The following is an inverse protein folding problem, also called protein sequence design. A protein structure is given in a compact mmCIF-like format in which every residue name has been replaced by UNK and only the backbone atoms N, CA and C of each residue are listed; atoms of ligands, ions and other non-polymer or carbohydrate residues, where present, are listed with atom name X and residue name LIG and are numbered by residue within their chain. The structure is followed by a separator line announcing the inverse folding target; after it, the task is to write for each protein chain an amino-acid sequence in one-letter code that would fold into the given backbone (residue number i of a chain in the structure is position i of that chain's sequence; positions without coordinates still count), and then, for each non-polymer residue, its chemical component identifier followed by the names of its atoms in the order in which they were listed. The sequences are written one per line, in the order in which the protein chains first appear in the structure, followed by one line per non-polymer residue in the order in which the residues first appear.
data_IF_990337328955
#
_entry.id   IF_990337328955
#
_cell.length_a   1.000
_cell.length_b   1.000
_cell.length_c   1.000
_cell.angle_alpha   90.00
_cell.angle_beta   90.00
_cell.angle_gamma   90.00
#
_symmetry.space_group_name_H-M   'P 1'
#
loop_
_entity.id
_entity.type
_entity.pdbx_description
1 polymer ?
#
# COMPACT_ATOMS: atom_id res chain seq x y z
N UNK A 1 24.87 12.41 27.19
CA UNK A 1 24.61 10.80 25.47
C UNK A 1 22.70 11.03 25.54
N UNK A 2 22.20 10.61 26.99
CA UNK A 2 20.71 10.72 26.67
C UNK A 2 19.76 11.98 25.87
N UNK A 3 20.18 12.88 26.20
CA UNK A 3 19.81 14.41 24.61
C UNK A 3 19.67 13.79 23.93
N UNK A 4 21.06 13.72 23.41
CA UNK A 4 21.89 13.69 21.89
C UNK A 4 20.62 12.53 21.09
N UNK A 5 20.61 11.20 21.94
CA UNK A 5 19.36 10.42 21.50
C UNK A 5 17.91 10.97 20.62
N UNK A 6 17.59 11.43 21.41
CA UNK A 6 16.06 12.38 21.47
C UNK A 6 15.69 13.06 20.40
N UNK A 7 16.76 14.17 19.92
CA UNK A 7 17.18 14.82 18.94
C UNK A 7 16.96 13.56 17.36
N UNK A 8 17.47 12.91 17.60
CA UNK A 8 17.86 12.12 16.50
C UNK A 8 16.43 11.31 16.25
N UNK A 9 15.79 10.68 17.40
CA UNK A 9 14.52 10.43 16.61
C UNK A 9 13.40 11.70 16.26
N UNK A 10 13.18 12.78 16.32
CA UNK A 10 12.53 13.66 15.75
C UNK A 10 12.73 13.93 13.96
N UNK A 11 13.90 13.48 13.66
CA UNK A 11 14.39 13.47 12.12
C UNK A 11 13.38 12.52 11.33
N UNK A 12 13.27 11.01 11.71
CA UNK A 12 12.40 10.27 11.12
C UNK A 12 10.90 10.34 10.82
N UNK A 13 10.55 11.35 11.97
CA UNK A 13 8.61 11.58 11.46
C UNK A 13 8.73 12.82 9.90
N UNK A 14 9.56 13.36 9.20
CA UNK A 14 9.35 13.71 8.36
C UNK A 14 8.97 13.05 7.28
N UNK A 15 7.20 12.68 7.39
CA UNK A 15 6.13 12.41 5.85
C UNK A 15 6.29 13.40 4.98
N UNK A 16 7.06 12.89 3.96
CA UNK A 16 7.48 13.11 2.84
C UNK A 16 6.89 14.80 2.82
N UNK A 17 7.89 16.03 2.02
CA UNK A 17 7.43 17.39 1.36
C UNK A 17 5.87 17.24 1.00
N UNK A 18 5.47 17.98 0.94
CA UNK A 18 3.92 18.69 0.20
C UNK A 18 4.22 18.41 -1.22
N UNK A 19 5.61 18.90 -1.89
CA UNK A 19 6.06 17.97 -3.14
C UNK A 19 6.04 16.95 -3.39
N UNK A 20 6.37 15.78 -2.87
CA UNK A 20 6.56 14.54 -2.89
C UNK A 20 4.84 14.07 -2.74
N UNK A 21 4.29 14.47 -1.76
CA UNK A 21 2.67 14.04 -1.74
C UNK A 21 1.89 14.52 -3.06
N UNK A 22 2.23 15.86 -3.64
CA UNK A 22 1.16 16.19 -4.75
C UNK A 22 2.09 15.16 -5.82
N UNK A 23 3.47 14.63 -5.87
CA UNK A 23 3.94 13.82 -7.02
C UNK A 23 3.33 12.27 -7.12
N UNK A 24 3.42 12.08 -5.62
CA UNK A 24 2.99 10.16 -5.28
C UNK A 24 1.70 10.50 -5.44
N UNK A 25 0.55 11.66 -5.58
CA UNK A 25 -1.12 11.85 -5.21
C UNK A 25 -1.50 11.82 -7.29
N UNK A 26 -0.07 12.41 -7.57
CA UNK A 26 -0.45 12.94 -9.29
C UNK A 26 -0.28 11.21 -9.77
N UNK A 27 0.75 10.48 -9.70
CA UNK A 27 1.00 8.88 -10.09
C UNK A 27 0.19 8.08 -9.06
N UNK A 28 -0.75 8.25 -9.13
CA UNK A 28 -1.27 6.91 -7.68
C UNK A 28 -1.88 6.04 -8.54
N UNK A 29 -3.15 6.76 -9.65
CA UNK A 29 -3.96 6.08 -10.75
C UNK A 29 -2.93 4.98 -11.60
N UNK A 30 -1.79 5.64 -11.89
CA UNK A 30 -0.74 5.09 -12.75
C UNK A 30 0.06 3.83 -12.20
N UNK A 31 0.65 4.26 -11.12
CA UNK A 31 1.29 3.26 -10.04
C UNK A 31 0.01 1.85 -9.69
N UNK A 32 -1.02 2.27 -9.26
CA UNK A 32 -1.82 0.88 -9.25
C UNK A 32 -2.25 0.05 -10.03
N UNK A 33 -2.03 0.69 -11.41
CA UNK A 33 -2.66 -0.19 -12.56
C UNK A 33 -1.35 -1.06 -12.62
N UNK A 34 -0.39 -0.60 -12.68
CA UNK A 34 1.12 -1.04 -12.47
C UNK A 34 0.98 -1.99 -11.95
N UNK A 35 0.72 -1.68 -10.80
CA UNK A 35 1.02 -3.00 -9.48
C UNK A 35 -0.43 -3.86 -9.83
N UNK A 36 -1.22 -3.94 -10.53
CA UNK A 36 -2.40 -4.68 -10.56
C UNK A 36 -1.93 -5.86 -11.54
N UNK A 37 -1.12 -5.06 -12.61
CA UNK A 37 -0.54 -6.04 -13.59
C UNK A 37 0.57 -7.03 -13.15
N UNK A 38 1.53 -6.50 -12.23
CA UNK A 38 2.32 -7.08 -12.01
C UNK A 38 1.76 -8.62 -10.69
N UNK A 39 0.77 -8.21 -10.32
CA UNK A 39 0.14 -9.73 -9.35
C UNK A 39 -0.31 -10.13 -10.06
N UNK A 40 -1.36 -9.75 -11.49
CA UNK A 40 -1.65 -10.50 -12.65
C UNK A 40 -0.88 -11.52 -12.88
N UNK A 41 -0.13 -11.06 -13.51
CA UNK A 41 1.17 -11.76 -13.64
C UNK A 41 1.77 -12.93 -13.05
N UNK A 42 1.70 -12.15 -11.79
CA UNK A 42 2.14 -13.13 -10.74
C UNK A 42 1.59 -14.44 -10.43
N UNK A 43 0.24 -14.17 -10.38
CA UNK A 43 -1.10 -15.04 -9.74
C UNK A 43 -1.47 -16.42 -11.19
N UNK A 44 -1.32 -15.84 -12.01
CA UNK A 44 -0.88 -16.64 -14.18
C UNK A 44 0.11 -17.46 -13.65
N UNK A 45 1.02 -17.04 -13.08
CA UNK A 45 2.54 -17.69 -12.78
C UNK A 45 2.34 -18.93 -11.98
N UNK A 46 1.46 -18.51 -11.09
CA UNK A 46 1.35 -19.70 -10.10
C UNK A 46 0.04 -20.33 -9.98
N UNK A 47 -0.63 -19.74 -10.96
CA UNK A 47 -2.06 -21.01 -10.91
C UNK A 47 -3.05 -20.38 -10.11
N UNK A 48 -2.39 -19.66 -8.96
CA UNK A 48 -3.60 -19.32 -7.98
C UNK A 48 -3.41 -18.03 -7.30
N UNK A 49 -4.40 -17.43 -6.23
CA UNK A 49 -4.26 -16.45 -5.57
C UNK A 49 -4.75 -16.41 -4.01
N UNK A 50 -4.14 -15.50 -3.49
CA UNK A 50 -5.14 -15.75 -2.12
C UNK A 50 -6.02 -15.05 -1.42
N UNK A 51 -6.70 -15.95 -1.20
CA UNK A 51 -8.41 -15.13 -0.59
C UNK A 51 -8.32 -14.79 0.65
N UNK A 52 -8.60 -13.78 1.31
CA UNK A 52 -9.28 -13.15 3.27
C UNK A 52 -10.53 -13.43 3.08
N UNK A 53 -11.35 -14.57 3.91
CA UNK A 53 -12.48 -14.41 4.08
C UNK A 53 -12.37 -14.28 5.57
N UNK A 54 -13.45 -13.93 6.22
CA UNK A 54 -13.48 -13.80 7.88
C UNK A 54 -14.53 -15.03 8.41
N UNK A 55 -14.11 -15.60 8.84
CA UNK A 55 -14.79 -16.80 9.68
C UNK A 55 -14.92 -16.82 10.99
N UNK A 56 -16.04 -16.92 11.60
CA UNK A 56 -16.82 -16.76 12.84
C UNK A 56 -16.98 -18.09 13.58
N UNK A 57 -15.61 -18.32 14.63
CA UNK A 57 -16.16 -19.69 15.30
C UNK A 57 -16.56 -19.39 16.66
N UNK A 58 -17.51 -20.57 17.11
CA UNK A 58 -17.65 -20.70 18.50
C UNK A 58 -16.14 -21.30 19.08
N UNK A 59 -15.83 -20.25 20.37
CA UNK A 59 -14.45 -20.84 20.90
C UNK A 59 -14.87 -20.69 22.54
N UNK A 60 -14.43 -21.53 23.46
CA UNK A 60 -14.82 -21.96 24.59
C UNK A 60 -14.07 -21.02 25.37
N UNK A 61 -14.14 -20.03 26.29
CA UNK A 61 -13.42 -18.96 27.06
C UNK A 61 -13.79 -19.06 28.15
N UNK A 62 -13.14 -17.91 28.77
CA UNK A 62 -13.40 -17.40 30.48
C UNK A 62 -13.94 -16.37 30.02
N UNK A 63 -15.28 -16.20 30.09
CA UNK A 63 -16.46 -14.69 30.72
C UNK A 63 -16.38 -14.24 32.03
N UNK A 64 -15.26 -14.59 32.87
CA UNK A 64 -15.34 -13.96 34.10
C UNK A 64 -15.36 -14.59 35.00
N UNK A 65 -14.89 -14.10 36.27
CA UNK A 65 -14.51 -14.86 37.50
C UNK A 65 -15.85 -14.02 38.40
N UNK A 66 -16.29 -15.08 39.36
CA UNK A 66 -17.34 -14.62 40.58
C UNK A 66 -16.88 -15.62 41.96
N UNK A 67 -16.20 -14.98 43.06
CA UNK A 67 -16.52 -15.70 44.39
C UNK A 67 -14.89 -16.27 44.06
N UNK A 68 -13.89 -15.93 43.25
CA UNK A 68 -12.94 -16.84 42.59
C UNK A 68 -12.80 -18.12 41.96
N UNK A 69 -14.41 -18.28 41.31
CA UNK A 69 -14.50 -19.29 40.20
C UNK A 69 -14.71 -18.36 38.82
N UNK A 70 -14.06 -18.98 38.08
CA UNK A 70 -13.66 -19.07 36.68
C UNK A 70 -15.05 -19.49 36.27
N UNK A 71 -15.68 -18.62 35.29
CA UNK A 71 -17.25 -18.94 34.02
C UNK A 71 -16.97 -19.16 33.00
N UNK A 72 -16.77 -19.87 32.45
CA UNK A 72 -16.61 -20.57 30.87
C UNK A 72 -18.03 -20.24 30.20
N UNK A 73 -17.71 -19.50 28.78
CA UNK A 73 -18.72 -19.32 27.83
C UNK A 73 -18.22 -19.54 26.71
N UNK A 74 -19.58 -19.83 25.67
CA UNK A 74 -19.08 -19.46 24.30
C UNK A 74 -18.83 -18.07 23.91
N UNK A 75 -17.57 -17.91 23.25
CA UNK A 75 -17.49 -16.65 22.63
C UNK A 75 -17.46 -16.63 21.32
N UNK A 76 -18.15 -15.73 20.11
CA UNK A 76 -17.95 -15.81 18.84
C UNK A 76 -16.72 -14.77 19.14
N UNK A 77 -15.71 -15.61 17.55
CA UNK A 77 -14.54 -14.79 17.67
C UNK A 77 -14.29 -14.76 15.81
N UNK A 78 -13.97 -13.77 15.79
CA UNK A 78 -13.83 -13.95 13.95
C UNK A 78 -12.46 -13.41 13.82
N UNK A 79 -11.72 -14.08 12.77
CA UNK A 79 -10.68 -14.31 12.16
C UNK A 79 -11.04 -14.28 11.12
N UNK A 80 -9.90 -13.28 10.68
CA UNK A 80 -9.22 -13.71 8.92
C UNK A 80 -8.52 -15.20 8.65
N UNK A 81 -8.98 -15.70 7.75
CA UNK A 81 -8.65 -17.25 7.36
C UNK A 81 -8.37 -17.13 5.74
N UNK A 82 -6.96 -17.02 5.22
CA UNK A 82 -6.33 -16.83 4.11
C UNK A 82 -6.12 -18.27 3.32
N UNK A 83 -7.00 -18.44 2.62
CA UNK A 83 -6.88 -19.54 0.88
C UNK A 83 -6.24 -19.17 0.28
N UNK A 84 -5.93 -20.33 -0.52
CA UNK A 84 -5.34 -20.08 -1.66
C UNK A 84 -6.52 -20.61 -2.40
N UNK A 85 -6.82 -20.03 -3.62
CA UNK A 85 -8.48 -20.03 -4.92
C UNK A 85 -7.65 -19.93 -6.23
N UNK A 86 -7.65 -21.44 -6.90
CA UNK A 86 -7.47 -21.37 -8.11
C UNK A 86 -8.16 -20.19 -9.15
N UNK A 87 -7.02 -19.44 -9.92
CA UNK A 87 -7.43 -18.30 -10.27
C UNK A 87 -8.26 -18.51 -12.14
N UNK A 88 -8.80 -18.01 -12.42
CA UNK A 88 -9.27 -18.00 -14.05
C UNK A 88 -8.53 -17.26 -14.82
N UNK A 89 -7.77 -17.89 -15.53
CA UNK A 89 -6.47 -17.71 -16.65
C UNK A 89 -7.20 -16.00 -17.81
N UNK A 90 -8.19 -16.44 -18.23
CA UNK A 90 -8.95 -16.11 -19.12
C UNK A 90 -9.65 -14.41 -18.61
N UNK A 91 -9.80 -14.65 -17.56
CA UNK A 91 -10.27 -13.27 -16.65
C UNK A 91 -9.34 -12.54 -16.38
N UNK A 92 -8.33 -13.19 -16.44
CA UNK A 92 -7.45 -12.30 -15.25
C UNK A 92 -6.10 -11.63 -16.89
N UNK A 93 -6.47 -12.18 -18.08
CA UNK A 93 -5.84 -11.86 -19.39
C UNK A 93 -6.71 -10.93 -19.41
N UNK A 94 -8.08 -10.37 -19.46
CA UNK A 94 -8.90 -9.92 -20.13
C UNK A 94 -8.70 -8.50 -19.09
N UNK A 95 -8.60 -8.53 -17.71
CA UNK A 95 -8.39 -7.40 -16.58
C UNK A 95 -6.97 -7.23 -17.18
N UNK A 96 -5.50 -7.43 -17.29
CA UNK A 96 -4.34 -7.39 -17.59
C UNK A 96 -4.82 -6.79 -19.01
N UNK A 97 -5.05 -6.87 -20.09
CA UNK A 97 -5.41 -6.55 -21.50
C UNK A 97 -6.50 -4.87 -20.90
N UNK A 98 -7.54 -4.85 -20.52
CA UNK A 98 -7.88 -3.31 -20.03
C UNK A 98 -7.21 -2.43 -19.46
N UNK A 99 -6.05 -3.21 -18.42
CA UNK A 99 -5.35 -2.14 -17.95
C UNK A 99 -4.22 -1.62 -19.11
N UNK A 100 -4.03 -2.55 -19.85
CA UNK A 100 -2.97 -2.08 -20.68
C UNK A 100 -3.40 -1.38 -21.78
N UNK A 101 -4.90 -0.97 -22.05
CA UNK A 101 -5.33 -0.23 -23.27
C UNK A 101 -5.09 1.12 -22.14
N UNK A 102 -5.78 1.22 -20.89
CA UNK A 102 -5.71 2.17 -19.83
C UNK A 102 -4.27 3.18 -19.49
N UNK A 103 -3.06 2.13 -19.61
CA UNK A 103 -1.53 3.23 -19.38
C UNK A 103 -1.52 4.05 -19.87
N UNK A 104 -1.58 4.55 -20.95
CA UNK A 104 -1.40 5.44 -22.14
C UNK A 104 -2.04 6.79 -21.29
N UNK A 105 -3.22 6.69 -20.85
CA UNK A 105 -4.36 8.00 -20.52
C UNK A 105 -3.51 8.37 -19.38
N UNK A 106 -3.29 6.88 -18.48
CA UNK A 106 -2.92 7.15 -16.78
C UNK A 106 -1.55 7.72 -16.83
N UNK A 107 -0.86 7.17 -17.91
CA UNK A 107 0.87 8.25 -17.37
C UNK A 107 0.58 9.38 -18.41
N UNK A 108 0.03 9.82 -19.08
CA UNK A 108 -0.11 11.38 -19.98
C UNK A 108 -0.56 11.82 -18.35
N UNK A 109 -1.76 11.09 -17.56
CA UNK A 109 -2.61 12.07 -16.82
C UNK A 109 -1.66 12.46 -15.38
N UNK A 110 -0.45 11.65 -15.39
CA UNK A 110 -0.07 11.53 -14.18
C UNK A 110 1.69 12.16 -14.62
N UNK A 111 1.66 12.79 -16.33
CA UNK A 111 2.96 13.46 -15.84
C UNK A 111 2.50 15.15 -15.95
N UNK A 112 0.94 15.21 -16.72
CA UNK A 112 0.73 16.81 -16.61
C UNK A 112 0.00 17.04 -14.75
N UNK A 113 -0.04 15.49 -13.86
CA UNK A 113 -0.53 16.39 -12.51
C UNK A 113 0.76 16.73 -12.09
N UNK A 114 2.23 15.65 -12.24
CA UNK A 114 3.54 16.19 -11.65
C UNK A 114 3.70 17.17 -12.42
N UNK A 115 3.89 17.90 -13.99
CA UNK A 115 3.82 19.31 -13.95
C UNK A 115 3.01 20.14 -13.15
N UNK A 116 2.20 20.31 -12.27
CA UNK A 116 1.19 20.86 -11.75
C UNK A 116 2.02 20.88 -10.40
N UNK A 117 2.12 19.78 -9.81
CA UNK A 117 3.25 19.84 -8.47
C UNK A 117 4.13 20.77 -8.68
N UNK A 118 4.87 20.53 -9.82
CA UNK A 118 6.46 21.11 -10.18
C UNK A 118 5.93 22.90 -10.10
N UNK A 119 5.01 23.13 -10.80
CA UNK A 119 5.19 24.38 -10.54
C UNK A 119 3.97 24.94 -9.01
N UNK A 120 3.34 24.18 -8.45
CA UNK A 120 2.90 24.53 -7.13
C UNK A 120 3.84 24.70 -6.25
N UNK A 121 4.74 24.26 -6.15
CA UNK A 121 5.89 23.78 -5.08
C UNK A 121 7.43 24.33 -5.69
N UNK A 122 8.19 25.40 -6.53
CA UNK A 122 8.83 25.52 -7.06
C UNK A 122 10.23 25.34 -6.19
N UNK A 123 10.20 26.22 -4.85
CA UNK A 123 11.21 26.34 -3.79
C UNK A 123 11.83 24.89 -3.80
N UNK A 124 10.89 23.90 -3.46
CA UNK A 124 10.98 22.52 -3.03
C UNK A 124 11.69 21.58 -4.27
N UNK A 125 11.22 21.72 -5.19
CA UNK A 125 11.99 21.23 -6.37
C UNK A 125 13.65 21.71 -6.52
N UNK A 126 13.86 23.20 -6.72
CA UNK A 126 15.12 23.61 -6.66
C UNK A 126 15.90 22.83 -5.86
N UNK A 127 15.61 22.94 -4.16
CA UNK A 127 15.73 22.14 -3.39
C UNK A 127 16.67 20.78 -3.33
N UNK A 128 15.34 19.53 -4.26
CA UNK A 128 15.69 18.15 -4.68
C UNK A 128 16.72 18.18 -5.03
N UNK A 129 17.23 19.26 -6.25
CA UNK A 129 17.79 18.88 -7.27
C UNK A 129 19.42 19.10 -6.53
N UNK A 130 20.04 17.97 -6.19
CA UNK A 130 21.61 18.33 -5.84
C UNK A 130 22.44 19.16 -6.75
N UNK A 131 23.47 19.97 -5.89
CA UNK A 131 24.18 20.66 -6.54
C UNK A 131 25.26 20.23 -7.78
N UNK A 132 25.58 20.57 -8.73
CA UNK A 132 26.42 20.10 -9.80
C UNK A 132 27.97 19.98 -9.23
N UNK A 133 28.00 18.64 -9.51
CA UNK A 133 29.49 17.78 -9.15
C UNK A 133 30.87 18.90 -9.52
N UNK A 134 31.29 19.80 -8.45
CA UNK A 134 31.78 20.71 -9.00
C UNK A 134 33.36 19.59 -9.41
N UNK A 135 33.46 20.06 -11.19
CA UNK A 135 34.89 19.52 -11.75
C UNK A 135 35.63 20.04 -11.17
N UNK A 136 36.47 18.91 -10.29
CA UNK A 136 38.03 19.21 -9.60
C UNK A 136 39.05 18.55 -10.53
#
# INVERSE_FOLDING_TARGET
MRRLLLISLLGLAACGTPYERCNRDAANLYSKAMQERTEIAKDLARGFTYSTDWETRMRWDVCGSHHGYLHYCWRRDTEPVTRRVPVNPEELHRRDAELEAQLPQLRRDAAAGQAECRRRYPAEVEAAVPPPASAG
#
